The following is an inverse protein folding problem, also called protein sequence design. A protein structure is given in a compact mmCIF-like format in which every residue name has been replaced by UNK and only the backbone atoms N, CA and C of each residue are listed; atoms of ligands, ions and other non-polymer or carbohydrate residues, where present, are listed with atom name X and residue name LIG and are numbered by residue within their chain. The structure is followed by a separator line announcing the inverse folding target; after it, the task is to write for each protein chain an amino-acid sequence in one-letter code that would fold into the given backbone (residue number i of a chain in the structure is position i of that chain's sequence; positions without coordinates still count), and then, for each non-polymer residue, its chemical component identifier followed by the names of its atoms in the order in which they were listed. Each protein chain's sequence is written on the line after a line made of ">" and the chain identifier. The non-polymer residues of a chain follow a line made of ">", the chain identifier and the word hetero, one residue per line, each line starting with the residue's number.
data_IF_341001351212
#
_entry.id   IF_341001351212
#
_cell.length_a   1.000
_cell.length_b   1.000
_cell.length_c   1.000
_cell.angle_alpha   90.00
_cell.angle_beta   90.00
_cell.angle_gamma   90.00
#
_symmetry.space_group_name_H-M   'P 1'
#
loop_
_entity.id
_entity.type
_entity.pdbx_description
1 polymer ?
#
# COMPACT_ATOMS: atom_id res chain seq x y z
N UNK A 1 -11.73 0.40 -16.15
CA UNK A 1 -10.84 -0.07 -14.88
C UNK A 1 -9.28 -1.17 -15.78
N UNK A 2 -8.54 -0.81 -14.69
CA UNK A 2 -7.02 -1.90 -14.98
C UNK A 2 -7.29 -3.11 -15.69
N UNK A 3 -6.54 -4.16 -16.42
CA UNK A 3 -6.29 -5.17 -16.63
C UNK A 3 -4.90 -5.56 -15.98
N UNK A 4 -5.14 -6.68 -14.40
CA UNK A 4 -4.44 -6.47 -13.61
C UNK A 4 -3.88 -8.47 -14.02
N UNK A 5 -2.78 -8.70 -13.42
CA UNK A 5 -1.86 -9.73 -13.36
C UNK A 5 -1.47 -9.80 -11.94
N UNK A 6 -1.76 -10.36 -11.25
CA UNK A 6 -0.65 -10.83 -9.59
C UNK A 6 0.00 -11.33 -9.99
N UNK A 7 1.06 -11.04 -9.19
CA UNK A 7 2.80 -11.83 -9.19
C UNK A 7 2.79 -12.67 -7.70
N UNK A 8 2.59 -11.82 -6.73
CA UNK A 8 2.31 -12.89 -5.64
C UNK A 8 1.82 -11.73 -4.26
N UNK A 9 1.44 -12.76 -2.97
CA UNK A 9 1.19 -11.80 -2.23
C UNK A 9 2.58 -11.03 -1.59
N UNK A 10 2.23 -9.77 -0.78
CA UNK A 10 3.08 -9.19 -0.36
C UNK A 10 3.28 -9.53 1.36
N UNK A 11 1.81 -9.53 1.92
CA UNK A 11 1.88 -9.73 3.11
C UNK A 11 0.47 -9.62 3.76
N UNK A 12 0.14 -10.01 4.91
CA UNK A 12 -1.45 -9.86 5.77
C UNK A 12 -1.06 -8.92 6.73
N UNK A 13 -1.78 -8.03 6.73
CA UNK A 13 -1.73 -6.85 7.87
C UNK A 13 -2.78 -6.88 8.89
N UNK A 14 -2.81 -7.29 10.15
CA UNK A 14 -3.88 -7.68 10.70
C UNK A 14 -3.69 -7.17 12.56
N UNK A 15 -2.84 -5.72 12.13
CA UNK A 15 -2.67 -4.88 13.90
C UNK A 15 -4.25 -4.92 13.95
N UNK A 16 -4.68 -4.90 15.58
CA UNK A 16 -5.59 -4.67 15.68
C UNK A 16 -5.97 -2.79 15.41
N UNK A 17 -5.32 -1.99 15.55
CA UNK A 17 -4.87 -0.92 15.70
C UNK A 17 -5.37 -0.24 14.36
N UNK A 18 -4.85 -1.27 13.39
CA UNK A 18 -5.04 -0.06 11.62
C UNK A 18 -6.36 0.48 11.41
N UNK A 19 -7.11 -0.27 11.84
CA UNK A 19 -8.67 0.57 11.60
C UNK A 19 -9.54 0.90 13.17
N UNK A 20 -9.45 1.74 13.32
CA UNK A 20 -10.13 2.10 14.65
C UNK A 20 -12.07 2.24 14.56
N UNK A 21 -12.34 1.63 13.62
CA UNK A 21 -13.64 1.52 13.58
C UNK A 21 -14.06 -0.07 14.20
N UNK A 22 -13.33 -0.85 13.72
CA UNK A 22 -13.18 -2.60 13.56
C UNK A 22 -11.96 -3.22 13.48
N UNK A 23 -11.38 -4.30 14.78
CA UNK A 23 -10.26 -5.23 13.85
C UNK A 23 -10.44 -5.72 12.45
N UNK A 24 -9.66 -5.88 11.53
CA UNK A 24 -9.86 -5.46 10.35
C UNK A 24 -8.34 -5.92 9.66
N UNK A 25 -8.58 -7.18 8.76
CA UNK A 25 -7.33 -8.10 8.16
C UNK A 25 -7.26 -7.21 6.77
N UNK A 26 -6.04 -6.69 6.06
CA UNK A 26 -6.09 -6.31 4.58
C UNK A 26 -4.65 -7.41 4.33
N UNK A 27 -5.07 -8.20 3.23
CA UNK A 27 -4.17 -8.97 2.36
C UNK A 27 -3.80 -8.06 1.31
N UNK A 28 -2.22 -8.08 1.06
CA UNK A 28 -1.94 -7.06 0.08
C UNK A 28 -1.38 -7.26 -1.08
N UNK A 29 -1.47 -7.58 -2.19
CA UNK A 29 -1.06 -8.41 -3.25
C UNK A 29 0.19 -7.40 -4.29
N UNK A 30 0.95 -7.67 -4.44
CA UNK A 30 2.17 -7.53 -5.82
C UNK A 30 1.50 -7.82 -7.18
N UNK A 31 1.39 -6.69 -8.27
CA UNK A 31 0.29 -6.59 -9.01
C UNK A 31 1.31 -6.15 -10.22
N UNK A 32 1.11 -6.66 -11.69
CA UNK A 32 0.71 -5.99 -13.20
C UNK A 32 0.22 -5.49 -13.08
N UNK A 33 -0.41 -4.32 -13.94
CA UNK A 33 -0.98 -3.56 -14.98
C UNK A 33 -1.01 -2.61 -16.00
N UNK A 34 -2.46 -2.83 -16.56
CA UNK A 34 -2.23 -2.38 -18.26
C UNK A 34 -3.01 -1.74 -18.10
N UNK A 35 -3.49 -0.36 -19.28
CA UNK A 35 -4.53 0.52 -19.04
C UNK A 35 -4.48 2.03 -18.56
N UNK A 36 -5.33 2.44 -18.98
CA UNK A 36 -5.39 3.73 -17.61
C UNK A 36 -6.43 4.04 -16.96
N UNK A 37 -5.75 4.21 -15.38
CA UNK A 37 -6.37 3.98 -14.34
C UNK A 37 -7.75 5.13 -14.46
N UNK A 38 -9.09 5.08 -13.59
CA UNK A 38 -10.44 5.64 -13.87
C UNK A 38 -10.84 5.60 -12.39
N UNK A 39 -11.35 6.21 -11.86
CA UNK A 39 -12.26 6.70 -10.58
C UNK A 39 -13.63 6.04 -10.88
N UNK A 40 -14.35 5.63 -9.69
CA UNK A 40 -15.78 5.22 -9.76
C UNK A 40 -16.10 5.42 -9.31
N UNK A 41 -17.26 4.52 -8.46
CA UNK A 41 -17.98 4.85 -7.41
C UNK A 41 -17.72 5.62 -5.95
N UNK A 42 -16.43 4.38 -5.25
CA UNK A 42 -16.07 4.83 -4.29
C UNK A 42 -14.83 6.03 -4.24
N UNK A 43 -14.63 5.92 -5.63
CA UNK A 43 -12.85 7.10 -5.82
C UNK A 43 -13.19 7.85 -6.71
N UNK A 44 -13.32 9.46 -6.79
CA UNK A 44 -13.34 10.40 -7.55
C UNK A 44 -12.33 10.44 -8.68
N UNK A 45 -10.87 10.27 -8.07
CA UNK A 45 -9.73 10.33 -8.92
C UNK A 45 -8.67 8.52 -8.96
N UNK A 46 -8.08 8.42 -10.06
CA UNK A 46 -7.62 7.21 -9.59
C UNK A 46 -5.76 7.96 -10.83
N UNK A 47 -5.19 7.90 -10.06
CA UNK A 47 -4.27 7.95 -10.90
C UNK A 47 -2.48 7.48 -10.55
N UNK A 48 -1.45 7.34 -11.89
CA UNK A 48 -0.59 6.72 -11.28
C UNK A 48 0.29 7.62 -10.35
N UNK A 49 1.25 7.02 -9.54
CA UNK A 49 2.38 7.40 -9.02
C UNK A 49 3.82 7.10 -9.67
N UNK A 50 4.49 8.24 -9.18
CA UNK A 50 6.14 7.63 -10.04
C UNK A 50 6.47 7.27 -8.62
N UNK A 51 7.38 6.11 -8.92
CA UNK A 51 8.59 5.86 -7.74
C UNK A 51 8.73 6.92 -6.69
N UNK A 52 8.90 7.59 -7.04
CA UNK A 52 9.78 8.91 -6.10
C UNK A 52 8.24 9.64 -5.31
N UNK A 53 7.61 9.79 -5.87
CA UNK A 53 6.04 10.12 -5.35
C UNK A 53 5.81 8.61 -4.24
N UNK A 54 5.94 7.63 -4.75
CA UNK A 54 5.61 6.61 -3.56
C UNK A 54 6.44 6.70 -2.28
N UNK A 55 7.99 6.69 -2.82
CA UNK A 55 8.89 6.80 -1.69
C UNK A 55 8.74 7.86 -0.14
N UNK A 56 8.41 9.34 -0.94
CA UNK A 56 7.38 10.45 0.08
C UNK A 56 6.48 10.01 0.24
N UNK A 57 5.61 9.24 -0.11
CA UNK A 57 4.62 8.86 1.00
C UNK A 57 4.70 8.02 1.94
N UNK A 58 5.16 7.07 1.27
CA UNK A 58 5.98 5.73 2.64
C UNK A 58 6.52 6.91 3.59
N UNK A 59 7.41 7.75 3.34
CA UNK A 59 8.10 8.62 4.51
C UNK A 59 7.02 9.44 5.26
N UNK A 60 5.81 9.82 4.87
CA UNK A 60 4.70 9.95 5.75
C UNK A 60 4.55 11.27 5.23
N UNK A 61 5.08 11.73 4.01
CA UNK A 61 4.59 13.17 2.95
C UNK A 61 3.22 12.77 2.77
N UNK A 62 2.33 14.29 2.92
CA UNK A 62 1.11 14.47 2.69
C UNK A 62 0.65 14.29 0.63
N UNK A 63 -0.25 13.36 0.71
CA UNK A 63 -0.83 12.80 -0.17
C UNK A 63 -1.56 14.16 -1.72
N UNK A 64 -2.20 13.50 -2.19
CA UNK A 64 -2.67 14.79 -3.05
C UNK A 64 -4.28 15.45 -2.25
N UNK A 65 -4.28 16.19 -2.65
CA UNK A 65 -5.09 17.45 -1.36
C UNK A 65 -4.76 17.93 -0.09
N UNK A 66 -3.04 17.12 0.00
CA UNK A 66 -2.43 17.80 1.54
C UNK A 66 -2.89 16.72 2.68
N UNK A 67 -3.77 15.35 2.25
CA UNK A 67 -4.44 14.47 3.40
C UNK A 67 -3.08 13.22 3.74
N UNK A 68 -2.80 13.15 4.85
CA UNK A 68 -2.09 11.81 5.40
C UNK A 68 -3.11 10.24 4.55
N UNK A 69 -1.80 9.21 3.75
CA UNK A 69 -2.44 8.13 3.19
C UNK A 69 -3.48 7.59 4.49
N UNK A 70 -4.54 7.01 3.83
CA UNK A 70 -5.33 6.14 5.01
C UNK A 70 -4.87 4.83 5.44
N UNK A 71 -5.25 5.05 6.81
CA UNK A 71 -4.54 3.68 7.56
C UNK A 71 -3.36 3.57 7.29
N UNK A 72 -2.83 2.60 7.73
CA UNK A 72 -1.41 2.29 7.78
C UNK A 72 -1.29 1.98 6.14
N UNK A 73 -1.77 2.84 5.11
CA UNK A 73 -0.65 2.23 3.26
C UNK A 73 0.21 3.09 3.43
N UNK A 74 1.09 3.92 4.40
CA UNK A 74 2.09 4.54 4.11
C UNK A 74 3.49 3.11 4.64
N UNK A 75 2.86 2.24 5.52
CA UNK A 75 4.04 1.05 6.00
C UNK A 75 3.33 0.27 4.96
N UNK A 76 2.34 -0.02 4.90
CA UNK A 76 2.32 -1.34 3.15
C UNK A 76 2.92 -0.88 1.56
N UNK A 77 3.82 0.36 1.80
CA UNK A 77 4.19 1.10 0.15
C UNK A 77 5.98 1.30 1.05
N UNK A 78 5.94 1.26 2.23
CA UNK A 78 7.63 0.91 2.90
C UNK A 78 7.66 -0.47 2.25
N UNK A 79 7.02 -0.82 2.82
CA UNK A 79 7.37 -3.18 2.58
C UNK A 79 7.38 -3.37 0.95
N UNK A 80 6.74 -2.53 0.42
CA UNK A 80 6.61 -2.42 -0.69
C UNK A 80 7.81 -1.83 -1.89
N UNK A 81 8.57 -0.91 -1.17
CA UNK A 81 9.33 -0.39 -1.92
C UNK A 81 10.78 -1.47 -1.25
N UNK A 82 11.04 -1.97 0.06
CA UNK A 82 11.64 -2.91 0.30
C UNK A 82 11.91 -4.26 -0.40
N UNK A 83 10.61 -4.59 -0.90
CA UNK A 83 10.59 -6.03 -1.49
C UNK A 83 10.98 -5.46 -3.33
N UNK A 84 10.65 -4.38 -3.73
CA UNK A 84 11.29 -3.70 -5.12
C UNK A 84 12.46 -3.73 -5.47
N UNK A 85 12.90 -3.04 -4.30
CA UNK A 85 14.69 -2.47 -4.43
C UNK A 85 15.51 -4.04 -3.71
N UNK A 86 15.20 -4.55 -2.99
CA UNK A 86 16.02 -5.42 -2.41
C UNK A 86 15.36 -6.82 -2.45
N UNK A 87 14.33 -7.43 -3.07
CA UNK A 87 13.50 -8.55 -2.10
C UNK A 87 12.78 -9.27 -1.58
N UNK A 88 12.75 -7.88 -0.39
CA UNK A 88 12.57 -8.69 1.21
C UNK A 88 10.95 -8.34 1.42
N UNK A 89 10.13 -9.35 1.45
CA UNK A 89 9.01 -9.06 1.83
C UNK A 89 9.04 -9.05 3.69
N UNK A 90 7.89 -8.58 3.83
CA UNK A 90 7.42 -8.35 5.21
C UNK A 90 7.47 -9.68 5.99
N UNK A 91 8.12 -9.23 7.23
CA UNK A 91 7.99 -11.18 8.22
C UNK A 91 6.84 -10.45 9.24
N UNK A 92 6.23 -11.96 9.84
CA UNK A 92 5.17 -11.64 11.04
C UNK A 92 6.16 -11.19 12.27
N UNK A 93 7.51 -11.60 12.40
CA UNK A 93 8.26 -10.59 13.60
C UNK A 93 8.41 -9.55 13.37
N UNK A 94 8.40 -8.96 12.13
CA UNK A 94 9.08 -7.77 12.01
C UNK A 94 8.02 -6.22 13.15
N UNK A 95 8.52 -5.75 14.00
CA UNK A 95 8.45 -4.92 14.69
C UNK A 95 7.94 -5.34 16.30
N UNK A 96 7.89 -6.80 16.51
CA UNK A 96 7.79 -7.31 17.96
C UNK A 96 9.43 -6.98 18.59
N UNK A 97 9.15 -6.00 19.26
CA UNK A 97 10.26 -5.78 20.27
C UNK A 97 10.15 -7.37 20.82
N UNK A 98 11.71 -8.08 20.92
CA UNK A 98 11.60 -8.79 22.42
C UNK A 98 12.25 -8.02 23.75
#
# INVERSE_FOLDING_TARGET
>A
GLRVRLQRLLFVYSDPARDRRQHTLSVVFIATASGTPVGMDDAAEARIFSTDEIRRLAAGAAGPGGLPLAFDHARILADWLAWRDGGRLPHPGDGIRR
#
